data_IF_287554679575
#
_entry.id   IF_287554679575
#
_cell.length_a   1.000
_cell.length_b   1.000
_cell.length_c   1.000
_cell.angle_alpha   90.00
_cell.angle_beta   90.00
_cell.angle_gamma   90.00
#
_symmetry.space_group_name_H-M   'P 1'
#
loop_
_entity.id
_entity.type
_entity.pdbx_description
1 polymer ?
#
# COMPACT_ATOMS: atom_id res chain seq x y z
N UNK A 1 -15.16 0.60 -63.91
CA UNK A 1 -14.36 -0.38 -63.31
C UNK A 1 -14.94 -1.51 -62.45
N UNK A 2 -14.47 -2.46 -62.11
CA UNK A 2 -14.20 -3.27 -61.13
C UNK A 2 -13.29 -3.50 -59.82
N UNK A 3 -14.27 -2.92 -58.58
CA UNK A 3 -12.28 -2.75 -56.98
C UNK A 3 -12.16 -4.09 -57.59
N UNK A 4 -10.95 -3.86 -56.62
CA UNK A 4 -10.70 -5.69 -56.24
C UNK A 4 -11.33 -5.94 -55.01
N UNK A 5 -11.10 -7.39 -55.18
CA UNK A 5 -12.49 -8.34 -54.62
C UNK A 5 -11.59 -8.58 -53.05
N UNK A 6 -10.51 -8.34 -53.11
CA UNK A 6 -9.66 -8.90 -52.33
C UNK A 6 -10.19 -7.57 -50.13
N UNK A 7 -10.48 -6.53 -51.09
CA UNK A 7 -10.83 -5.57 -50.13
C UNK A 7 -12.25 -6.14 -49.52
N UNK A 8 -13.10 -6.67 -49.85
CA UNK A 8 -14.20 -7.30 -49.59
C UNK A 8 -14.06 -8.13 -48.07
N UNK A 9 -12.52 -8.99 -48.21
CA UNK A 9 -11.92 -9.98 -47.53
C UNK A 9 -11.69 -9.43 -46.15
N UNK A 10 -12.53 -10.04 -44.50
CA UNK A 10 -11.82 -9.18 -43.71
C UNK A 10 -10.63 -9.74 -42.77
N UNK A 11 -10.02 -10.77 -43.57
CA UNK A 11 -8.27 -10.85 -43.55
C UNK A 11 -7.50 -10.10 -44.53
N UNK A 12 -7.78 -9.45 -45.65
CA UNK A 12 -6.95 -8.22 -46.28
C UNK A 12 -6.15 -7.55 -45.16
N UNK A 13 -4.91 -7.28 -45.15
CA UNK A 13 -4.06 -6.61 -44.72
C UNK A 13 -4.45 -4.96 -45.28
N UNK A 14 -4.71 -4.57 -46.27
CA UNK A 14 -4.91 -3.50 -46.35
C UNK A 14 -6.30 -2.34 -46.08
N UNK A 15 -6.93 -3.61 -45.25
CA UNK A 15 -8.55 -3.09 -44.65
C UNK A 15 -8.01 -1.80 -43.33
N UNK A 16 -8.62 -0.87 -43.29
CA UNK A 16 -8.49 0.47 -42.41
C UNK A 16 -8.86 -0.51 -41.25
N UNK A 17 -9.94 -1.49 -40.85
CA UNK A 17 -9.61 -1.80 -39.69
C UNK A 17 -8.26 -3.26 -38.81
N UNK A 18 -7.47 -3.53 -39.82
CA UNK A 18 -6.73 -4.39 -39.99
C UNK A 18 -5.45 -3.54 -39.54
N UNK A 19 -5.59 -2.31 -40.16
CA UNK A 19 -4.15 -1.83 -40.25
C UNK A 19 -4.34 -1.22 -38.58
N UNK A 20 -5.69 -0.52 -38.27
CA UNK A 20 -5.78 -0.50 -36.63
C UNK A 20 -5.90 -1.21 -35.85
N UNK A 21 -5.94 -2.65 -35.90
CA UNK A 21 -5.67 -3.62 -35.05
C UNK A 21 -4.31 -3.74 -34.81
N UNK A 22 -3.40 -3.90 -36.36
CA UNK A 22 -1.90 -3.98 -35.86
C UNK A 22 -1.23 -3.11 -35.73
N UNK A 23 -1.76 -1.88 -35.78
CA UNK A 23 -1.26 -0.56 -34.82
C UNK A 23 -1.08 -0.43 -33.60
N UNK A 24 -2.27 -0.86 -32.78
CA UNK A 24 -2.95 -0.81 -31.42
C UNK A 24 -1.91 -1.53 -31.15
N UNK A 25 -1.82 -3.19 -31.46
CA UNK A 25 -0.96 -4.14 -31.32
C UNK A 25 0.55 -3.68 -31.08
N UNK A 26 1.10 -2.95 -32.48
CA UNK A 26 2.24 -2.18 -32.19
C UNK A 26 2.74 -1.04 -31.37
N UNK A 27 1.98 -0.24 -31.33
CA UNK A 27 1.98 1.03 -30.17
C UNK A 27 2.10 0.30 -28.29
N UNK A 28 1.21 -0.54 -28.10
CA UNK A 28 1.49 -1.44 -27.12
C UNK A 28 2.69 -2.32 -27.14
N UNK A 29 2.87 -2.84 -27.80
CA UNK A 29 4.51 -3.67 -27.37
C UNK A 29 5.60 -2.59 -27.75
N UNK A 30 5.62 -0.90 -28.74
CA UNK A 30 6.19 0.11 -28.09
C UNK A 30 6.63 0.56 -26.50
N UNK A 31 5.14 0.62 -26.13
CA UNK A 31 4.75 0.92 -24.36
C UNK A 31 5.79 0.00 -23.95
N UNK A 32 5.51 -1.74 -23.76
CA UNK A 32 5.85 -2.64 -23.55
C UNK A 32 7.30 -2.48 -23.19
N UNK A 33 7.85 -2.54 -24.30
CA UNK A 33 9.42 -1.99 -24.71
C UNK A 33 9.73 -1.00 -23.85
N UNK A 34 9.54 0.01 -23.84
CA UNK A 34 9.55 1.27 -23.27
C UNK A 34 9.60 1.40 -21.78
N UNK A 35 8.40 0.71 -20.91
CA UNK A 35 8.42 0.65 -20.02
C UNK A 35 9.92 -0.46 -19.75
N UNK A 36 10.60 -1.67 -19.97
CA UNK A 36 11.10 -2.57 -20.05
C UNK A 36 12.52 -1.44 -19.79
N UNK A 37 13.18 -1.15 -20.77
CA UNK A 37 13.70 -0.45 -20.67
C UNK A 37 14.12 0.89 -19.94
N UNK A 38 13.02 1.09 -19.12
CA UNK A 38 13.17 2.07 -18.28
C UNK A 38 13.65 1.28 -17.01
N UNK A 39 12.98 0.17 -16.65
CA UNK A 39 13.31 -0.81 -15.38
C UNK A 39 14.88 -1.46 -15.68
N UNK A 40 14.82 -1.67 -16.69
CA UNK A 40 17.03 -1.50 -17.04
C UNK A 40 18.12 -0.53 -17.20
N UNK A 41 16.94 0.15 -17.02
CA UNK A 41 17.67 1.73 -16.90
C UNK A 41 18.31 2.09 -15.79
N UNK A 42 16.74 1.73 -14.76
CA UNK A 42 17.10 2.23 -13.23
C UNK A 42 17.41 1.02 -12.53
N UNK A 43 17.63 -0.34 -12.95
CA UNK A 43 18.64 -1.62 -12.03
C UNK A 43 19.90 -1.13 -12.69
N UNK A 44 20.16 -0.84 -13.98
CA UNK A 44 21.87 -0.19 -14.26
C UNK A 44 22.56 0.97 -13.26
N UNK A 45 21.62 1.58 -12.91
CA UNK A 45 21.46 3.21 -11.81
C UNK A 45 21.91 2.48 -10.31
N UNK A 46 21.18 1.63 -9.91
CA UNK A 46 21.51 0.98 -8.92
C UNK A 46 22.33 0.01 -8.64
N UNK A 47 22.77 -0.58 -9.86
CA UNK A 47 24.54 -1.60 -9.95
C UNK A 47 25.33 -0.06 -9.44
N UNK A 48 25.61 1.05 -10.53
CA UNK A 48 26.64 1.86 -10.77
C UNK A 48 26.49 2.36 -9.29
N UNK A 49 25.44 2.80 -8.74
CA UNK A 49 25.59 3.00 -7.06
C UNK A 49 26.24 2.24 -6.33
N UNK A 50 25.49 0.98 -6.42
CA UNK A 50 25.89 0.14 -5.49
C UNK A 50 27.70 -0.52 -5.77
N UNK A 51 28.10 -0.21 -7.02
CA UNK A 51 29.43 -0.45 -7.43
C UNK A 51 30.73 1.01 -6.85
N UNK A 52 30.00 2.13 -6.63
CA UNK A 52 30.34 3.42 -6.16
C UNK A 52 30.62 3.00 -4.20
N UNK A 53 29.55 3.21 -4.13
CA UNK A 53 29.16 2.47 -2.19
C UNK A 53 30.37 1.66 -2.08
N UNK A 54 30.79 0.61 -2.93
CA UNK A 54 32.18 -0.75 -2.54
C UNK A 54 33.17 -0.19 -3.00
N UNK A 55 33.38 0.43 -4.08
CA UNK A 55 34.69 1.68 -4.28
C UNK A 55 35.11 2.34 -2.78
N UNK A 56 33.95 3.17 -2.07
CA UNK A 56 33.99 4.02 -1.21
C UNK A 56 34.56 3.60 -0.01
N UNK A 57 33.88 1.65 0.57
CA UNK A 57 34.18 1.07 1.29
C UNK A 57 35.42 0.69 1.25
N UNK A 58 35.97 0.36 -0.19
CA UNK A 58 37.57 -0.10 -0.17
C UNK A 58 38.97 1.02 -0.22
N UNK A 59 38.44 2.13 -0.39
CA UNK A 59 38.95 3.48 0.29
C UNK A 59 39.00 4.03 1.10
N UNK A 60 38.83 3.32 2.32
CA UNK A 60 39.11 3.15 3.88
C UNK A 60 37.66 4.36 4.49
N UNK A 61 36.61 4.67 3.79
CA UNK A 61 35.33 5.74 4.49
C UNK A 61 34.82 4.10 5.19
N UNK A 62 34.35 4.79 6.49
CA UNK A 62 32.88 4.14 6.78
C UNK A 62 31.45 3.60 6.32
N UNK A 63 31.57 2.25 6.44
CA UNK A 63 30.44 2.00 5.42
C UNK A 63 28.98 2.57 6.37
N UNK A 64 28.45 2.71 4.70
CA UNK A 64 27.23 3.15 4.71
C UNK A 64 26.08 2.22 5.49
N UNK A 65 25.44 2.72 6.75
CA UNK A 65 24.40 1.73 6.97
C UNK A 65 23.19 1.38 6.39
N UNK A 66 22.75 0.70 5.45
CA UNK A 66 22.09 0.31 4.57
C UNK A 66 20.57 0.68 5.55
N UNK A 67 20.28 1.70 5.80
CA UNK A 67 18.89 1.83 6.66
C UNK A 67 17.60 2.30 5.59
N UNK A 68 16.76 2.19 5.52
CA UNK A 68 15.36 2.22 5.12
C UNK A 68 15.25 3.51 5.51
N UNK A 69 15.79 4.33 4.96
CA UNK A 69 15.62 6.18 5.64
C UNK A 69 14.33 6.34 4.92
N UNK A 70 13.83 6.33 4.02
CA UNK A 70 12.22 6.45 3.74
C UNK A 70 11.52 5.89 4.67
N UNK A 71 11.53 5.06 5.80
CA UNK A 71 10.67 4.56 6.63
C UNK A 71 10.80 5.45 8.05
N UNK A 72 11.98 5.78 7.88
CA UNK A 72 12.45 6.29 9.44
C UNK A 72 12.34 7.91 9.31
N UNK A 73 12.17 8.65 8.16
CA UNK A 73 11.41 9.80 7.89
C UNK A 73 10.54 9.91 7.79
N UNK A 74 9.75 9.40 8.91
CA UNK A 74 8.45 9.97 9.58
C UNK A 74 8.38 11.51 9.11
N UNK A 75 7.26 12.01 8.84
CA UNK A 75 7.04 13.42 8.94
C UNK A 75 6.38 13.71 10.09
N UNK A 76 7.09 13.46 10.96
CA UNK A 76 6.57 13.69 12.54
C UNK A 76 7.54 13.39 13.39
N UNK A 77 8.57 12.18 12.96
CA UNK A 77 9.39 11.48 13.96
C UNK A 77 11.02 11.87 13.69
N UNK A 78 10.96 12.95 14.18
CA UNK A 78 12.52 13.37 14.85
C UNK A 78 13.83 13.29 14.12
N UNK A 79 13.98 13.71 12.33
CA UNK A 79 14.71 13.59 11.63
C UNK A 79 14.93 14.65 11.42
N UNK A 80 16.14 15.51 11.09
CA UNK A 80 17.02 16.57 11.06
C UNK A 80 16.44 18.16 10.43
N UNK A 81 15.18 18.09 10.18
CA UNK A 81 14.35 19.45 9.31
C UNK A 81 12.93 19.19 9.79
N UNK A 82 12.29 17.96 10.94
CA UNK A 82 10.91 18.21 11.23
C UNK A 82 10.32 18.89 12.32
N UNK A 83 11.39 19.71 12.63
CA UNK A 83 10.59 20.17 14.39
C UNK A 83 9.65 21.22 14.27
N UNK A 84 9.02 21.64 13.13
CA UNK A 84 7.83 22.54 12.94
C UNK A 84 6.48 21.74 13.11
N UNK A 85 6.58 20.48 12.16
CA UNK A 85 4.91 19.78 12.33
C UNK A 85 5.35 18.68 13.41
N UNK A 86 5.94 18.11 14.09
CA UNK A 86 6.37 17.24 15.13
C UNK A 86 5.61 17.91 16.59
N UNK A 87 6.45 19.24 16.86
CA UNK A 87 5.28 19.78 18.37
C UNK A 87 4.20 20.19 18.17
N UNK A 88 3.78 20.64 17.04
CA UNK A 88 2.24 21.19 16.87
C UNK A 88 1.90 19.88 16.60
N UNK A 89 1.67 18.22 15.79
CA UNK A 89 1.19 17.43 16.14
C UNK A 89 1.08 16.31 17.40
N UNK A 90 2.18 16.54 17.94
CA UNK A 90 2.40 16.16 19.62
C UNK A 90 1.78 16.74 20.38
N UNK A 91 1.34 18.39 19.82
CA UNK A 91 0.45 18.95 20.48
C UNK A 91 -1.06 18.54 20.76
N UNK A 92 -1.64 18.39 19.40
CA UNK A 92 -2.87 17.85 19.29
C UNK A 92 -3.33 16.64 19.82
N UNK A 93 -1.98 15.72 20.08
CA UNK A 93 -2.47 14.57 20.40
C UNK A 93 -1.92 14.22 21.87
N UNK A 94 -1.47 15.50 22.67
CA UNK A 94 -1.66 14.80 23.67
C UNK A 94 -2.36 15.76 24.38
N UNK A 95 -3.34 16.58 23.78
CA UNK A 95 -4.27 17.66 23.73
C UNK A 95 -3.78 18.98 24.48
N UNK A 96 -2.64 19.12 24.24
CA UNK A 96 -2.21 20.66 24.51
C UNK A 96 -2.86 21.61 23.96
N UNK A 97 -3.32 21.33 23.04
CA UNK A 97 -3.45 22.74 21.60
C UNK A 97 -5.10 21.96 21.29
N UNK A 98 -6.07 22.44 21.23
CA UNK A 98 -7.04 22.18 20.82
C UNK A 98 -7.47 22.06 19.28
N UNK A 99 -8.10 21.29 19.25
CA UNK A 99 -8.57 20.31 17.60
C UNK A 99 -9.71 21.56 17.14
N UNK A 100 -10.27 22.50 17.90
CA UNK A 100 -11.35 23.41 17.47
C UNK A 100 -11.03 24.65 16.61
N UNK A 101 -9.53 24.88 16.58
CA UNK A 101 -9.11 25.66 15.74
C UNK A 101 -9.11 24.96 14.05
N UNK A 102 -8.69 24.25 14.33
CA UNK A 102 -8.52 23.28 12.77
C UNK A 102 -9.90 22.63 11.87
N UNK A 103 -10.66 22.24 12.77
CA UNK A 103 -12.11 21.87 12.87
C UNK A 103 -13.24 22.69 12.68
N UNK A 104 -12.82 23.60 13.74
CA UNK A 104 -14.20 24.69 13.57
C UNK A 104 -14.14 26.23 12.65
N UNK A 105 -12.40 26.35 12.47
CA UNK A 105 -12.00 27.49 11.26
C UNK A 105 -12.52 27.05 9.85
N UNK A 106 -13.94 26.44 9.61
CA UNK A 106 -14.02 26.31 8.73
C UNK A 106 -15.40 27.22 7.73
N UNK A 107 -14.56 28.75 8.25
CA UNK A 107 -15.40 29.77 7.17
C UNK A 107 -14.36 30.59 6.73
N UNK A 108 -14.49 30.24 5.59
CA UNK A 108 -13.87 31.90 4.73
C UNK A 108 -12.52 31.07 3.92
N UNK A 109 -12.49 30.53 2.45
CA UNK A 109 -12.24 30.91 1.27
C UNK A 109 -11.22 29.95 0.97
N UNK A 110 -10.05 28.92 1.92
CA UNK A 110 -9.23 28.66 0.94
C UNK A 110 -9.57 26.46 0.80
N UNK A 111 -10.16 26.55 1.04
CA UNK A 111 -10.51 24.97 0.63
C UNK A 111 -10.63 24.73 -1.19
N UNK A 112 -11.16 25.48 -1.79
CA UNK A 112 -11.01 25.32 -3.32
C UNK A 112 -9.70 25.75 -3.71
N UNK A 113 -8.52 25.63 -3.17
CA UNK A 113 -7.29 25.54 -3.69
C UNK A 113 -6.68 24.39 -3.54
N UNK A 114 -7.06 23.65 -2.61
CA UNK A 114 -6.99 22.30 -2.47
C UNK A 114 -7.77 21.20 -3.36
N UNK A 115 -8.73 21.92 -4.13
CA UNK A 115 -9.44 21.07 -5.28
C UNK A 115 -8.84 21.19 -6.30
N UNK A 116 -8.21 22.54 -6.57
CA UNK A 116 -7.38 22.76 -7.67
C UNK A 116 -6.20 22.40 -8.07
N UNK A 117 -5.31 22.33 -6.97
CA UNK A 117 -3.86 22.12 -6.71
C UNK A 117 -4.04 20.67 -7.26
N UNK A 118 -4.74 19.42 -7.02
CA UNK A 118 -4.35 18.38 -7.38
C UNK A 118 -4.86 17.87 -9.16
N UNK A 119 -4.50 18.47 -9.79
CA UNK A 119 -4.81 19.02 -11.48
C UNK A 119 -2.86 18.30 -11.58
N UNK A 120 -2.34 17.32 -10.99
CA UNK A 120 -1.32 16.62 -11.58
C UNK A 120 -1.86 15.33 -11.82
N UNK A 121 -1.70 15.45 -12.71
CA UNK A 121 -2.43 14.19 -13.75
C UNK A 121 -2.91 12.77 -13.85
N UNK A 122 -4.08 13.19 -13.60
CA UNK A 122 -5.40 11.66 -13.81
C UNK A 122 -5.40 11.78 -15.55
N UNK A 123 -4.79 12.24 -16.37
CA UNK A 123 -4.52 11.95 -17.74
C UNK A 123 -4.16 11.01 -18.36
N UNK A 124 -4.49 9.42 -17.53
CA UNK A 124 -4.13 7.93 -17.58
C UNK A 124 -5.01 6.99 -17.21
N UNK A 125 -6.60 7.29 -17.61
CA UNK A 125 -7.71 5.99 -17.28
C UNK A 125 -8.69 6.63 -16.92
N UNK A 126 -9.65 7.61 -17.58
CA UNK A 126 -10.87 6.91 -17.43
C UNK A 126 -12.03 8.37 -16.70
N UNK A 127 -12.82 9.17 -16.76
CA UNK A 127 -13.63 9.24 -16.56
C UNK A 127 -13.48 10.25 -15.09
N UNK A 128 -13.60 11.53 -15.23
CA UNK A 128 -14.77 12.70 -14.34
C UNK A 128 -15.65 11.99 -14.39
N UNK A 129 -15.99 11.77 -13.43
CA UNK A 129 -17.43 12.03 -12.74
C UNK A 129 -17.08 12.04 -11.26
N UNK A 130 -17.81 13.10 -10.77
CA UNK A 130 -17.90 13.33 -8.77
C UNK A 130 -18.74 11.68 -9.01
N UNK A 131 -17.92 10.78 -8.69
CA UNK A 131 -18.31 9.39 -7.94
C UNK A 131 -19.03 10.16 -6.53
N UNK A 132 -20.61 9.29 -6.45
CA UNK A 132 -21.55 9.92 -6.19
C UNK A 132 -20.76 8.93 -4.96
N UNK A 133 -20.70 9.00 -4.20
CA UNK A 133 -19.80 8.02 -2.77
C UNK A 133 -20.86 6.60 -2.77
N UNK A 134 -20.40 5.38 -3.37
CA UNK A 134 -21.05 4.27 -3.18
C UNK A 134 -20.51 3.44 -2.20
N UNK A 135 -21.87 3.44 -1.04
CA UNK A 135 -21.07 2.82 0.21
C UNK A 135 -21.00 1.07 0.34
N UNK A 136 -20.82 1.00 -0.64
CA UNK A 136 -19.72 -0.17 -1.44
C UNK A 136 -18.74 0.10 -1.63
N UNK A 137 -18.45 0.86 -2.69
CA UNK A 137 -16.90 1.33 -2.83
C UNK A 137 -16.43 1.50 -1.75
N UNK A 138 -16.61 2.41 -0.47
CA UNK A 138 -15.77 2.64 0.78
C UNK A 138 -16.10 1.02 1.85
N UNK A 139 -16.95 0.44 1.14
CA UNK A 139 -16.87 -1.07 2.17
C UNK A 139 -16.03 -1.48 1.83
N UNK A 140 -15.49 -1.90 0.05
CA UNK A 140 -14.36 -2.46 -0.64
C UNK A 140 -12.87 -1.49 -0.57
N UNK A 141 -13.03 -0.71 -0.22
CA UNK A 141 -11.69 0.35 0.31
C UNK A 141 -11.53 0.12 1.71
N UNK A 142 -12.24 -0.14 2.57
CA UNK A 142 -12.04 -0.26 4.01
C UNK A 142 -11.61 -1.87 4.26
N UNK A 143 -12.09 -2.94 3.16
CA UNK A 143 -11.62 -4.19 3.31
C UNK A 143 -10.77 -4.30 2.68
N UNK A 144 -10.08 -3.96 2.11
CA UNK A 144 -8.91 -3.63 0.93
C UNK A 144 -7.95 -3.38 1.80
N UNK A 145 -7.73 -2.27 3.07
CA UNK A 145 -7.21 -1.69 3.91
C UNK A 145 -5.83 -2.65 4.75
N UNK A 146 -4.71 -3.05 4.16
CA UNK A 146 -3.80 -3.67 5.00
C UNK A 146 -3.54 -3.73 6.49
N UNK A 147 -3.84 -2.41 6.85
CA UNK A 147 -3.68 -2.22 8.71
C UNK A 147 -5.23 -3.00 9.13
N UNK A 148 -6.14 -3.08 8.47
CA UNK A 148 -7.00 -3.87 9.05
C UNK A 148 -6.83 -5.20 8.75
N UNK A 149 -6.29 -5.44 8.25
CA UNK A 149 -5.77 -7.31 7.88
C UNK A 149 -4.63 -7.39 9.30
N UNK A 150 -4.06 -6.45 9.33
CA UNK A 150 -2.81 -6.50 10.21
C UNK A 150 -3.79 -6.71 11.45
N UNK A 151 -4.39 -5.65 11.84
CA UNK A 151 -5.42 -5.58 13.23
C UNK A 151 -6.33 -7.12 13.56
N UNK A 152 -6.93 -7.63 12.24
CA UNK A 152 -7.64 -8.98 12.30
C UNK A 152 -6.82 -10.00 12.94
N UNK A 153 -5.42 -9.94 12.29
CA UNK A 153 -4.32 -10.98 12.39
C UNK A 153 -4.12 -11.45 13.76
N UNK A 154 -3.89 -9.54 14.74
CA UNK A 154 -3.75 -9.59 15.78
C UNK A 154 -4.81 -10.28 16.95
N UNK A 155 -6.00 -9.68 16.74
CA UNK A 155 -7.37 -10.20 17.32
C UNK A 155 -7.67 -11.36 17.25
N UNK A 156 -7.43 -12.26 15.85
CA UNK A 156 -6.99 -13.57 15.90
C UNK A 156 -6.00 -14.64 16.69
N UNK A 157 -5.16 -14.07 16.99
CA UNK A 157 -3.52 -14.87 17.74
C UNK A 157 -4.20 -14.35 19.15
N UNK A 158 -4.38 -13.42 19.58
CA UNK A 158 -5.25 -13.41 20.82
C UNK A 158 -6.28 -14.15 21.17
N UNK A 159 -7.48 -14.15 20.70
CA UNK A 159 -8.16 -15.16 20.71
C UNK A 159 -7.63 -16.68 20.61
N UNK A 160 -7.01 -17.02 19.91
CA UNK A 160 -6.37 -18.10 19.29
C UNK A 160 -5.50 -18.50 21.12
N UNK A 161 -5.10 -17.58 21.89
CA UNK A 161 -4.22 -17.68 23.15
C UNK A 161 -5.26 -18.02 24.07
N UNK A 162 -6.07 -17.12 23.95
CA UNK A 162 -7.10 -16.93 25.38
C UNK A 162 -8.08 -18.68 25.14
N UNK A 163 -8.27 -18.81 24.22
CA UNK A 163 -8.87 -20.40 23.83
C UNK A 163 -8.22 -21.13 24.41
N UNK A 164 -7.17 -21.60 23.72
CA UNK A 164 -5.92 -22.38 24.20
C UNK A 164 -5.72 -22.17 25.94
N UNK A 165 -5.84 -21.02 26.28
CA UNK A 165 -5.64 -21.28 27.92
C UNK A 165 -7.01 -21.89 28.44
N UNK A 166 -7.84 -21.34 27.73
CA UNK A 166 -8.97 -22.16 28.50
C UNK A 166 -9.36 -23.46 28.32
N UNK A 167 -8.74 -24.14 27.11
CA UNK A 167 -8.49 -25.27 26.81
C UNK A 167 -7.50 -26.19 27.67
N UNK A 168 -6.59 -25.67 27.88
CA UNK A 168 -5.38 -26.03 28.79
C UNK A 168 -6.00 -26.21 30.89
N UNK A 169 -6.69 -24.97 31.03
CA UNK A 169 -7.53 -24.89 32.05
C UNK A 169 -8.47 -26.15 32.47
N UNK A 170 -9.41 -26.62 31.56
CA UNK A 170 -10.20 -27.01 31.25
C UNK A 170 -9.49 -28.61 31.92
N UNK A 171 -8.47 -29.05 30.79
CA UNK A 171 -7.83 -30.24 31.42
C UNK A 171 -7.52 -30.06 32.48
N UNK A 172 -6.67 -29.52 32.79
CA UNK A 172 -6.20 -29.08 34.09
C UNK A 172 -6.85 -29.44 35.20
N UNK A 173 -8.08 -28.92 35.20
CA UNK A 173 -9.64 -29.05 36.02
C UNK A 173 -9.89 -30.68 35.82
N UNK A 174 -9.82 -31.22 34.71
CA UNK A 174 -10.60 -32.16 34.67
C UNK A 174 -9.34 -33.34 35.17
N UNK A 175 -8.18 -33.81 34.83
CA UNK A 175 -7.45 -33.87 35.75
C UNK A 175 -7.01 -33.76 37.07
N UNK A 176 -7.72 -32.92 37.60
CA UNK A 176 -7.33 -32.68 39.07
C UNK A 176 -8.83 -33.39 39.52
N UNK A 177 -9.94 -33.15 38.91
CA UNK A 177 -10.98 -34.50 39.71
C UNK A 177 -10.74 -35.59 39.19
N UNK A 178 -10.52 -36.38 38.00
CA UNK A 178 -9.53 -37.48 38.17
C UNK A 178 -8.90 -38.22 39.49
N UNK A 179 -8.02 -37.43 39.29
CA UNK A 179 -7.04 -37.51 40.78
C UNK A 179 -7.55 -37.73 42.13
N UNK A 180 -8.57 -36.90 41.84
CA UNK A 180 -9.65 -36.92 43.56
C UNK A 180 -10.23 -38.08 43.48
N UNK A 181 -10.92 -38.54 42.34
CA UNK A 181 -11.37 -40.02 42.15
C UNK A 181 -10.78 -41.04 42.34
N UNK A 182 -9.82 -40.96 42.00
CA UNK A 182 -8.76 -42.06 42.60
C UNK A 182 -8.44 -42.60 43.63
N UNK A 183 -8.42 -41.40 44.16
CA UNK A 183 -8.35 -40.89 45.58
C UNK A 183 -9.27 -41.62 46.50
N UNK A 184 -10.27 -41.29 45.98
CA UNK A 184 -11.70 -41.24 47.03
C UNK A 184 -11.67 -43.17 47.06
N UNK A 185 -11.43 -43.67 45.71
CA UNK A 185 -11.74 -44.76 45.32
C UNK A 185 -10.68 -45.65 46.12
N UNK A 186 -8.99 -45.34 46.48
CA UNK A 186 -8.13 -45.90 47.29
C UNK A 186 -8.62 -45.80 48.61
N UNK A 187 -9.49 -45.45 49.50
CA UNK A 187 -10.01 -45.80 50.80
C UNK A 187 -10.94 -45.94 51.18
N UNK A 188 -11.87 -46.69 50.12
CA UNK A 188 -12.73 -47.70 50.53
C UNK A 188 -12.22 -49.43 50.25
#
# INVERSE_FOLDING_TARGET
MGGDLNLKKSWHPSLLRNQERVWAEEKRALEERKRIDQLRRERDEERQIQELQRLQEGSGKPKQIQRVDWMYQEPGAGGAGGGMYAEEMEGYLLGKRRIDGVLLKKDGGETEGLKKGAEFNATLGGGGAVAQANPRDTMAKVLADPLLEIRKREQAALEGMVREEGEEEGEREEASVEVAGEEAERYT
#
